data_IF_998125411013
#
_entry.id   IF_998125411013
#
_cell.length_a   1.000
_cell.length_b   1.000
_cell.length_c   1.000
_cell.angle_alpha   90.00
_cell.angle_beta   90.00
_cell.angle_gamma   90.00
#
_symmetry.space_group_name_H-M   'P 1'
#
loop_
_entity.id
_entity.type
_entity.pdbx_description
1 polymer ?
#
# COMPACT_ATOMS: atom_id res chain seq x y z
N UNK A 1 61.87 -8.00 -11.10
CA UNK A 1 61.35 -7.19 -9.86
C UNK A 1 60.91 -5.93 -10.58
N UNK A 2 59.62 -5.90 -11.32
CA UNK A 2 59.02 -4.68 -11.72
C UNK A 2 57.59 -4.05 -11.17
N UNK A 3 58.31 -2.87 -10.69
CA UNK A 3 57.47 -1.75 -9.86
C UNK A 3 56.66 -1.32 -10.99
N UNK A 4 55.74 -1.65 -11.07
CA UNK A 4 54.12 -0.78 -11.89
C UNK A 4 53.69 -0.61 -10.96
N UNK A 5 53.66 1.17 -10.98
CA UNK A 5 52.68 1.76 -10.58
C UNK A 5 51.44 1.29 -11.13
N UNK A 6 50.45 1.52 -10.26
CA UNK A 6 48.67 1.67 -10.35
C UNK A 6 48.52 2.44 -11.05
N UNK A 7 47.46 2.51 -12.26
CA UNK A 7 46.75 3.07 -13.41
C UNK A 7 45.81 3.60 -11.53
N UNK A 8 45.31 5.10 -11.42
CA UNK A 8 44.28 5.50 -10.52
C UNK A 8 43.00 4.74 -11.52
N UNK A 9 42.81 3.51 -10.54
CA UNK A 9 41.79 2.23 -10.97
C UNK A 9 40.42 3.11 -10.06
N UNK A 10 39.94 3.25 -11.81
CA UNK A 10 38.74 3.89 -11.01
C UNK A 10 38.19 3.19 -10.50
N UNK A 11 36.63 3.55 -9.48
CA UNK A 11 36.03 3.64 -8.45
C UNK A 11 35.26 2.32 -8.31
N UNK A 12 34.50 1.81 -9.87
CA UNK A 12 34.34 0.24 -10.43
C UNK A 12 34.73 -0.32 -10.22
N UNK A 13 35.77 -0.35 -10.86
CA UNK A 13 37.22 -1.26 -11.27
C UNK A 13 37.89 -1.85 -9.70
N UNK A 14 37.52 -0.73 -8.90
CA UNK A 14 38.51 -1.11 -7.63
C UNK A 14 37.65 -1.77 -6.41
N UNK A 15 35.92 -1.35 -6.67
CA UNK A 15 34.32 -2.37 -5.98
C UNK A 15 34.24 -3.42 -6.84
N UNK A 16 34.98 -3.87 -8.06
CA UNK A 16 34.38 -4.90 -8.62
C UNK A 16 35.54 -5.67 -8.00
N UNK A 17 36.73 -5.91 -8.14
CA UNK A 17 38.25 -6.10 -7.66
C UNK A 17 37.94 -6.85 -6.12
N UNK A 18 37.45 -5.85 -5.30
CA UNK A 18 37.09 -6.24 -3.71
C UNK A 18 35.98 -7.03 -3.78
N UNK A 19 34.83 -6.77 -4.81
CA UNK A 19 33.68 -7.95 -4.78
C UNK A 19 34.26 -9.26 -5.18
N UNK A 20 35.27 -9.37 -5.56
CA UNK A 20 35.97 -10.93 -6.41
C UNK A 20 36.73 -11.64 -5.35
N UNK A 21 37.33 -11.11 -4.26
CA UNK A 21 38.18 -11.79 -3.46
C UNK A 21 37.14 -12.69 -2.68
N UNK A 22 37.80 -13.60 -1.93
CA UNK A 22 37.06 -14.48 -1.63
C UNK A 22 36.64 -14.40 0.36
N UNK A 23 37.40 -13.29 0.66
CA UNK A 23 36.80 -12.96 2.02
C UNK A 23 36.86 -11.09 2.08
N UNK A 24 35.43 -11.22 2.08
CA UNK A 24 35.34 -9.40 2.48
C UNK A 24 35.67 -9.43 3.87
N UNK A 25 36.35 -9.80 5.00
CA UNK A 25 36.21 -9.26 6.06
C UNK A 25 37.33 -8.15 6.55
N UNK A 26 37.74 -8.08 7.88
CA UNK A 26 38.21 -6.70 7.98
C UNK A 26 39.53 -6.92 7.26
N UNK A 27 40.72 -7.62 7.18
CA UNK A 27 41.86 -7.65 7.35
C UNK A 27 41.88 -7.20 5.11
N UNK A 28 40.96 -7.66 4.84
CA UNK A 28 40.34 -7.11 3.33
C UNK A 28 39.81 -6.52 3.09
N UNK A 29 39.49 -6.02 3.61
CA UNK A 29 39.00 -4.13 3.65
C UNK A 29 40.34 -3.36 4.13
N UNK A 30 40.74 -3.22 5.22
CA UNK A 30 42.02 -2.50 5.54
C UNK A 30 43.12 -2.38 4.51
N UNK A 31 43.38 -3.57 3.78
CA UNK A 31 44.16 -3.60 2.48
C UNK A 31 43.68 -2.34 1.54
N UNK A 32 42.22 -2.43 1.21
CA UNK A 32 41.79 -2.29 0.15
C UNK A 32 41.87 -0.36 0.33
N UNK A 33 41.65 -0.20 1.66
CA UNK A 33 41.09 1.31 1.86
C UNK A 33 42.63 2.12 1.75
N UNK A 34 44.00 1.14 2.38
CA UNK A 34 45.44 1.88 2.56
C UNK A 34 45.55 2.13 1.21
N UNK A 35 45.26 0.99 0.11
CA UNK A 35 45.91 1.62 -1.22
C UNK A 35 44.99 2.22 -2.10
N UNK A 36 43.49 2.65 -1.66
CA UNK A 36 42.85 3.56 -2.36
C UNK A 36 42.15 4.63 -1.16
N UNK A 37 42.76 5.22 -0.63
CA UNK A 37 42.24 5.81 0.35
C UNK A 37 41.05 7.01 -0.26
N UNK A 38 41.23 7.35 -1.31
CA UNK A 38 39.80 8.10 -2.09
C UNK A 38 38.76 7.56 -2.39
N UNK A 39 38.95 6.15 -2.15
CA UNK A 39 37.51 5.19 -2.58
C UNK A 39 36.84 4.29 -0.96
N UNK A 40 37.39 4.51 0.11
CA UNK A 40 37.54 4.30 1.26
C UNK A 40 35.54 4.41 1.58
N UNK A 41 35.02 5.09 1.43
CA UNK A 41 33.62 5.40 1.81
C UNK A 41 32.99 4.66 1.01
N UNK A 42 33.26 4.23 -0.64
CA UNK A 42 32.54 2.93 -1.09
C UNK A 42 32.77 1.75 -1.25
N UNK A 43 34.35 1.54 -0.71
CA UNK A 43 34.76 0.22 -0.08
C UNK A 43 33.75 -0.29 0.89
N UNK A 44 33.48 0.59 2.06
CA UNK A 44 33.53 0.40 3.30
C UNK A 44 31.65 -0.25 2.89
N UNK A 45 30.96 0.88 2.48
CA UNK A 45 29.68 0.79 1.84
C UNK A 45 29.19 -0.93 1.22
N UNK A 46 30.00 -0.95 0.21
CA UNK A 46 30.36 -2.10 -0.29
C UNK A 46 30.17 -3.14 0.55
N UNK A 47 31.59 -3.32 1.51
CA UNK A 47 31.72 -4.23 2.45
C UNK A 47 30.80 -4.75 3.05
N UNK A 48 29.66 -3.68 3.76
CA UNK A 48 28.30 -3.79 4.47
C UNK A 48 27.38 -4.71 3.46
N UNK A 49 27.26 -4.21 2.07
CA UNK A 49 26.37 -5.20 1.12
C UNK A 49 26.43 -6.20 0.99
N UNK A 50 27.94 -6.40 1.27
CA UNK A 50 28.54 -8.00 0.66
C UNK A 50 27.93 -8.92 1.81
N UNK A 51 28.60 -8.29 3.19
CA UNK A 51 28.02 -8.50 4.54
C UNK A 51 26.80 -9.34 4.54
N UNK A 52 25.79 -8.30 3.80
CA UNK A 52 24.53 -8.92 4.09
C UNK A 52 23.94 -9.50 2.99
N UNK A 53 24.55 -10.88 2.85
CA UNK A 53 23.97 -11.47 2.20
C UNK A 53 23.08 -12.25 3.74
N UNK A 54 21.83 -12.24 2.67
CA UNK A 54 20.43 -13.21 3.56
C UNK A 54 21.09 -13.97 3.81
N UNK A 55 21.15 -14.66 4.67
CA UNK A 55 21.47 -16.31 4.93
C UNK A 55 21.00 -17.01 4.04
N UNK A 56 21.54 -17.74 2.67
CA UNK A 56 21.54 -18.91 1.97
C UNK A 56 21.20 -19.91 3.26
N UNK A 57 19.54 -19.83 3.85
CA UNK A 57 19.49 -20.57 4.19
C UNK A 57 19.56 -22.01 3.50
N UNK A 58 20.24 -22.36 3.88
CA UNK A 58 20.25 -23.81 4.26
C UNK A 58 19.28 -24.27 4.43
N UNK A 59 17.87 -24.31 3.61
CA UNK A 59 16.69 -24.98 4.21
C UNK A 59 17.32 -26.33 3.52
N UNK A 60 17.45 -27.73 4.72
CA UNK A 60 17.57 -28.70 4.52
C UNK A 60 16.11 -28.57 4.10
N UNK A 61 15.82 -29.04 3.01
CA UNK A 61 14.52 -29.12 1.81
C UNK A 61 13.48 -29.84 2.78
N UNK A 62 12.92 -29.63 3.98
CA UNK A 62 11.85 -30.68 4.60
C UNK A 62 10.94 -30.02 3.04
N UNK A 63 10.28 -31.46 2.48
CA UNK A 63 9.80 -31.43 1.37
C UNK A 63 8.62 -31.06 2.04
N UNK A 64 8.29 -29.64 1.42
CA UNK A 64 6.56 -29.46 1.36
C UNK A 64 6.65 -29.95 0.13
N UNK A 65 5.13 -30.72 0.57
CA UNK A 65 4.74 -31.02 -1.03
C UNK A 65 4.45 -30.51 -1.64
N UNK A 66 5.01 -30.17 -2.86
CA UNK A 66 4.47 -29.51 -3.98
C UNK A 66 3.08 -28.76 -4.23
N UNK A 67 2.41 -29.73 -4.05
CA UNK A 67 0.68 -29.14 -3.91
C UNK A 67 0.34 -28.06 -2.94
N UNK A 68 1.34 -27.84 -1.65
CA UNK A 68 1.02 -26.88 -0.92
C UNK A 68 1.74 -25.41 -1.39
N UNK A 69 3.15 -25.10 -2.03
CA UNK A 69 3.43 -24.41 -2.65
C UNK A 69 2.70 -23.89 -4.15
N UNK A 70 1.99 -25.04 -4.78
CA UNK A 70 1.18 -25.25 -5.79
C UNK A 70 -0.14 -24.38 -5.26
N UNK A 71 -0.80 -24.82 -3.85
CA UNK A 71 -1.66 -24.21 -3.33
C UNK A 71 -1.70 -22.57 -2.94
N UNK A 72 -0.63 -22.52 -2.40
CA UNK A 72 -0.05 -21.37 -2.33
C UNK A 72 -0.34 -19.99 -3.42
N UNK A 73 0.60 -20.80 -4.57
CA UNK A 73 0.94 -19.89 -5.37
C UNK A 73 -0.99 -19.87 -6.21
N UNK A 74 -1.49 -20.86 -6.81
CA UNK A 74 -3.10 -20.74 -7.04
C UNK A 74 -3.82 -19.72 -5.94
N UNK A 75 -3.43 -19.92 -5.19
CA UNK A 75 -4.41 -18.63 -4.06
C UNK A 75 -3.73 -17.31 -4.42
N UNK A 76 -2.73 -17.36 -4.48
CA UNK A 76 -1.88 -15.43 -5.11
C UNK A 76 -1.90 -15.70 -6.44
N UNK A 77 -1.92 -16.26 -7.29
CA UNK A 77 -2.61 -15.92 -8.75
C UNK A 77 -4.21 -16.27 -8.51
N UNK A 78 -4.85 -16.91 -8.45
CA UNK A 78 -6.10 -16.33 -7.99
C UNK A 78 -6.73 -14.99 -7.65
N UNK A 79 -5.52 -14.40 -6.88
CA UNK A 79 -5.63 -12.89 -6.11
C UNK A 79 -5.16 -11.97 -7.05
N UNK A 80 -3.99 -12.25 -7.84
CA UNK A 80 -3.48 -11.36 -8.93
C UNK A 80 -4.15 -11.50 -10.22
N UNK A 81 -4.86 -12.53 -11.39
CA UNK A 81 -5.37 -12.82 -11.63
C UNK A 81 -6.58 -12.34 -11.93
N UNK A 82 -7.56 -12.17 -10.60
CA UNK A 82 -8.75 -11.70 -11.05
C UNK A 82 -7.87 -10.14 -11.73
N UNK A 83 -8.69 -9.83 -12.78
CA UNK A 83 -8.56 -8.86 -13.38
C UNK A 83 -8.59 -7.56 -13.07
N UNK A 84 -8.05 -6.66 -12.45
CA UNK A 84 -9.13 -5.17 -11.70
C UNK A 84 -10.30 -5.06 -12.77
N UNK A 85 -11.65 -5.88 -12.29
CA UNK A 85 -12.73 -5.43 -12.43
C UNK A 85 -13.08 -3.98 -12.88
N UNK A 86 -13.17 -3.50 -13.98
CA UNK A 86 -13.76 -2.15 -14.21
C UNK A 86 -14.44 -1.87 -12.59
N UNK A 87 -13.76 -1.39 -11.70
CA UNK A 87 -15.12 -1.00 -10.28
C UNK A 87 -15.94 0.05 -10.52
N UNK A 88 -16.84 -0.84 -11.09
CA UNK A 88 -18.37 -0.36 -11.62
C UNK A 88 -18.61 0.62 -10.28
N UNK A 89 -18.72 1.95 -10.27
CA UNK A 89 -19.69 2.53 -9.40
C UNK A 89 -20.58 2.16 -9.28
N UNK A 90 -20.90 1.37 -8.22
CA UNK A 90 -22.02 0.47 -7.44
C UNK A 90 -23.06 1.51 -7.13
N UNK A 91 -22.75 3.31 -7.30
CA UNK A 91 -23.81 4.25 -6.92
C UNK A 91 -24.39 4.75 -8.40
N UNK A 92 -23.67 4.44 -9.73
CA UNK A 92 -24.17 5.16 -10.72
C UNK A 92 -25.31 4.68 -11.57
N UNK A 93 -26.12 4.10 -10.92
CA UNK A 93 -27.76 3.09 -11.30
C UNK A 93 -28.36 4.37 -10.00
N UNK A 94 -28.14 5.34 -9.58
CA UNK A 94 -29.10 5.82 -8.49
C UNK A 94 -29.03 7.23 -8.89
N UNK A 95 -30.02 7.39 -9.28
CA UNK A 95 -30.98 8.73 -9.34
C UNK A 95 -31.33 9.86 -7.89
N UNK A 96 -31.23 11.04 -8.38
CA UNK A 96 -31.41 11.49 -6.82
C UNK A 96 -32.39 11.62 -6.01
N UNK A 97 -33.17 10.81 -6.40
CA UNK A 97 -34.28 10.31 -5.28
C UNK A 97 -34.20 9.15 -4.66
N UNK A 98 -33.77 8.09 -5.89
CA UNK A 98 -32.29 6.82 -5.51
C UNK A 98 -31.69 7.08 -4.39
N UNK A 99 -31.12 8.36 -3.89
CA UNK A 99 -30.17 8.42 -3.33
C UNK A 99 -30.88 8.95 -2.09
N UNK A 100 -31.90 9.53 -2.14
CA UNK A 100 -32.43 9.80 -0.95
C UNK A 100 -33.30 8.57 -0.12
N UNK A 101 -33.86 7.55 -1.03
CA UNK A 101 -34.34 6.53 -0.59
C UNK A 101 -33.11 5.53 0.20
N UNK A 102 -32.09 5.34 -0.59
CA UNK A 102 -31.20 4.92 0.07
C UNK A 102 -30.68 5.21 1.44
N UNK A 103 -30.14 6.65 1.88
CA UNK A 103 -30.02 7.45 2.48
C UNK A 103 -31.15 6.81 3.86
N UNK A 104 -32.38 7.07 3.93
CA UNK A 104 -33.53 6.71 4.44
C UNK A 104 -33.20 5.00 4.90
N UNK A 105 -33.34 4.35 3.98
CA UNK A 105 -32.72 2.86 4.32
C UNK A 105 -32.01 2.64 5.26
N UNK A 106 -30.99 3.04 4.79
CA UNK A 106 -29.25 3.41 5.90
C UNK A 106 -29.66 3.89 7.08
N UNK A 107 -30.69 4.20 7.41
CA UNK A 107 -30.72 5.39 8.35
C UNK A 107 -29.87 6.41 8.97
N UNK A 108 -29.22 6.94 7.59
CA UNK A 108 -28.06 8.08 7.34
C UNK A 108 -28.21 9.13 6.80
N UNK A 109 -27.54 10.49 7.01
CA UNK A 109 -28.00 12.05 6.31
C UNK A 109 -27.23 11.34 5.14
N UNK A 110 -27.89 12.37 3.73
CA UNK A 110 -27.75 12.88 2.58
C UNK A 110 -26.16 13.39 2.29
N UNK A 111 -25.60 13.59 3.19
CA UNK A 111 -24.53 14.20 3.47
C UNK A 111 -23.18 12.97 4.12
N UNK A 112 -23.62 12.39 4.77
CA UNK A 112 -22.94 11.13 5.04
C UNK A 112 -23.29 9.70 3.80
N UNK A 113 -23.57 9.94 3.05
CA UNK A 113 -24.12 8.86 2.18
C UNK A 113 -23.16 9.60 0.85
N UNK A 114 -22.89 11.03 0.29
CA UNK A 114 -22.44 11.36 -0.18
C UNK A 114 -20.67 11.38 -0.29
N UNK A 115 -20.17 11.25 0.99
CA UNK A 115 -18.77 11.15 1.64
C UNK A 115 -18.89 10.08 1.46
N UNK A 116 -19.60 8.72 1.85
CA UNK A 116 -19.09 7.56 0.83
C UNK A 116 -18.86 7.25 -0.32
N UNK A 117 -19.91 7.93 -0.99
CA UNK A 117 -19.70 8.03 -2.12
C UNK A 117 -18.54 8.68 -3.22
N UNK A 118 -18.62 9.85 -2.48
CA UNK A 118 -17.57 10.75 -3.18
C UNK A 118 -15.37 9.80 -2.29
N UNK A 119 -16.20 8.54 -1.84
CA UNK A 119 -14.96 8.20 -1.10
C UNK A 119 -13.47 9.30 -0.16
N UNK A 120 -14.74 9.94 -0.01
CA UNK A 120 -13.53 10.75 1.40
C UNK A 120 -13.54 10.18 3.25
N UNK A 121 -14.46 9.27 3.08
CA UNK A 121 -13.80 7.95 4.45
C UNK A 121 -12.93 7.09 3.89
N UNK A 122 -12.02 7.15 4.87
CA UNK A 122 -11.05 6.04 4.84
C UNK A 122 -11.66 4.15 4.99
N UNK A 123 -11.32 3.92 3.69
CA UNK A 123 -12.23 2.45 3.84
C UNK A 123 -12.11 1.84 4.73
N UNK A 124 -10.14 1.40 5.27
CA UNK A 124 -10.21 0.69 6.35
C UNK A 124 -10.77 1.02 7.48
N UNK A 125 -11.72 2.03 7.88
CA UNK A 125 -12.54 2.82 9.42
C UNK A 125 -13.78 2.54 8.64
N UNK A 126 -14.23 2.23 7.68
CA UNK A 126 -15.83 1.66 7.47
C UNK A 126 -16.03 0.31 8.26
N UNK A 127 -17.00 0.21 9.05
CA UNK A 127 -17.06 -1.65 9.24
C UNK A 127 -17.83 -2.45 8.32
N UNK A 128 -17.35 -3.40 8.64
CA UNK A 128 -17.92 -4.40 7.68
C UNK A 128 -18.90 -4.59 7.40
N UNK A 129 -19.92 -5.01 8.47
CA UNK A 129 -21.25 -4.96 8.90
C UNK A 129 -22.40 -3.59 7.97
N UNK A 130 -21.93 -2.43 7.93
CA UNK A 130 -22.03 -1.06 7.35
C UNK A 130 -21.76 -1.45 5.36
N UNK A 131 -20.71 -2.23 5.35
CA UNK A 131 -20.53 -2.35 3.77
C UNK A 131 -21.58 -3.27 3.19
N UNK A 132 -21.55 -4.38 4.09
CA UNK A 132 -22.97 -5.37 3.91
C UNK A 132 -23.98 -4.83 3.80
N UNK A 133 -24.34 -3.66 4.62
CA UNK A 133 -25.92 -3.19 4.82
C UNK A 133 -25.91 -2.45 3.44
N UNK A 134 -24.82 -1.66 2.90
CA UNK A 134 -24.97 -0.72 2.05
C UNK A 134 -25.27 -1.63 0.44
N UNK A 135 -24.17 -2.73 0.60
CA UNK A 135 -24.25 -3.76 -0.66
C UNK A 135 -25.98 -4.46 -0.59
N UNK A 136 -26.20 -4.91 0.37
CA UNK A 136 -27.77 -5.04 0.23
C UNK A 136 -28.25 -4.07 -0.14
N UNK A 137 -28.34 -3.26 0.14
CA UNK A 137 -29.43 -1.88 -0.33
C UNK A 137 -29.16 -1.81 -1.79
N UNK A 138 -27.63 -1.70 -2.17
CA UNK A 138 -27.18 -1.16 -3.99
C UNK A 138 -27.58 -2.50 -4.49
N UNK A 139 -28.36 -3.54 -4.37
CA UNK A 139 -28.25 -5.17 -4.62
C UNK A 139 -27.34 -5.11 -5.49
N UNK A 140 -25.87 -5.03 -4.87
CA UNK A 140 -24.56 -5.26 -4.94
C UNK A 140 -24.16 -6.07 -4.51
N UNK A 141 -22.83 -7.02 -4.30
CA UNK A 141 -21.79 -7.39 -3.52
C UNK A 141 -21.17 -6.66 -2.36
N UNK A 142 -20.60 -7.40 -1.30
CA UNK A 142 -20.03 -6.35 -0.05
C UNK A 142 -18.50 -6.55 -0.68
N UNK A 143 -17.75 -7.61 -1.62
CA UNK A 143 -16.59 -7.21 -2.08
C UNK A 143 -16.69 -6.02 -3.45
N UNK A 144 -17.83 -6.16 -4.60
CA UNK A 144 -18.00 -4.86 -5.16
C UNK A 144 -18.01 -3.56 -4.38
N UNK A 145 -18.76 -3.35 -3.24
CA UNK A 145 -18.73 -2.34 -2.72
C UNK A 145 -17.01 -2.14 -1.99
N UNK A 146 -17.02 -2.87 -1.69
CA UNK A 146 -15.51 -2.60 -1.00
C UNK A 146 -14.23 -2.46 -1.83
N UNK A 147 -14.35 -3.18 -2.46
CA UNK A 147 -13.12 -2.26 -3.55
C UNK A 147 -13.64 -1.20 -4.56
N UNK A 148 -14.87 -0.71 -4.41
CA UNK A 148 -14.74 0.62 -4.83
C UNK A 148 -14.65 1.93 -3.70
N UNK A 149 -14.91 1.32 -2.63
CA UNK A 149 -14.19 2.00 -0.95
C UNK A 149 -13.09 2.39 -1.37
N UNK A 150 -12.04 1.26 -1.60
CA UNK A 150 -10.73 1.15 -1.47
C UNK A 150 -10.24 1.84 -2.48
N UNK A 151 -10.70 2.49 -3.54
CA UNK A 151 -10.09 3.14 -4.75
C UNK A 151 -9.85 4.61 -4.25
N UNK A 152 -9.28 5.57 -5.00
CA UNK A 152 -8.43 6.71 -4.92
C UNK A 152 -9.83 7.39 -4.52
N UNK A 153 -9.85 8.15 -3.85
CA UNK A 153 -10.66 9.18 -3.46
C UNK A 153 -10.92 10.47 -4.66
N UNK A 154 -12.27 10.61 -4.74
CA UNK A 154 -12.65 10.87 -6.16
C UNK A 154 -12.49 12.56 -6.10
N UNK A 155 -11.56 12.99 -7.29
CA UNK A 155 -11.32 14.28 -7.04
C UNK A 155 -12.94 14.99 -7.47
N UNK A 156 -13.58 15.75 -6.02
CA UNK A 156 -14.45 16.70 -6.54
C UNK A 156 -14.00 17.86 -7.18
N UNK A 157 -14.07 17.91 -8.81
CA UNK A 157 -13.78 18.58 -9.62
C UNK A 157 -14.58 19.99 -9.70
N UNK A 158 -14.58 20.86 -8.48
CA UNK A 158 -15.05 21.95 -8.58
C UNK A 158 -14.24 23.20 -7.61
N UNK A 159 -13.25 22.84 -6.91
CA UNK A 159 -13.24 23.93 -5.89
C UNK A 159 -11.78 24.30 -6.06
N UNK A 160 -11.08 24.77 -7.22
CA UNK A 160 -9.50 25.64 -6.95
C UNK A 160 -10.11 26.89 -6.48
N UNK A 161 -10.57 26.78 -4.74
CA UNK A 161 -10.05 28.24 -4.27
C UNK A 161 -8.03 27.92 -3.48
N UNK A 162 -7.85 29.38 -4.54
CA UNK A 162 -6.27 29.57 -4.37
C UNK A 162 -5.91 29.77 -2.83
N UNK A 163 -4.87 28.45 -2.88
CA UNK A 163 -4.21 28.53 -1.71
C UNK A 163 -2.63 28.13 -2.23
N UNK A 164 -1.77 28.35 -1.67
CA UNK A 164 0.12 27.89 -2.50
C UNK A 164 0.15 26.52 -1.49
N UNK A 165 -0.62 26.00 -0.92
CA UNK A 165 -0.07 24.41 -0.02
C UNK A 165 -0.70 23.98 -1.29
N UNK A 166 0.24 22.73 -1.57
CA UNK A 166 0.48 22.01 -2.61
C UNK A 166 -0.62 21.45 -2.37
N UNK A 167 -2.00 20.49 -3.16
CA UNK A 167 -3.49 20.23 -2.88
C UNK A 167 -2.89 18.22 -2.37
N UNK A 168 -2.47 18.13 -1.45
CA UNK A 168 -3.06 16.97 -0.71
C UNK A 168 -4.32 16.71 -1.22
N UNK A 169 -4.15 14.97 -1.46
CA UNK A 169 -5.04 14.39 -2.00
C UNK A 169 -6.40 14.52 -0.83
N UNK A 170 -7.47 14.66 -0.92
CA UNK A 170 -8.58 14.96 -0.32
C UNK A 170 -8.57 14.62 1.13
N UNK A 171 -7.69 14.77 2.40
CA UNK A 171 -7.96 14.66 3.37
C UNK A 171 -8.79 13.12 3.58
N UNK A 172 -8.43 11.94 3.35
CA UNK A 172 -9.89 10.83 4.30
C UNK A 172 -9.80 11.13 5.39
N UNK A 173 -11.17 11.43 6.09
CA UNK A 173 -11.67 10.99 7.53
C UNK A 173 -11.84 10.02 7.91
N UNK A 174 -12.20 9.49 9.14
CA UNK A 174 -12.24 8.29 9.76
C UNK A 174 -13.99 8.41 9.66
N UNK A 175 -14.41 6.79 9.46
CA UNK A 175 -15.55 6.58 9.72
C UNK A 175 -16.41 7.02 11.11
N UNK A 176 -15.60 7.70 12.37
CA UNK A 176 -16.13 7.99 12.96
C UNK A 176 -16.13 9.94 13.13
N UNK A 177 -15.38 10.13 12.35
CA UNK A 177 -15.29 11.77 12.29
C UNK A 177 -16.23 12.19 11.18
N UNK A 178 -16.43 10.96 10.29
CA UNK A 178 -17.40 11.60 9.27
C UNK A 178 -19.10 11.17 9.37
N UNK A 179 -19.33 10.60 11.07
CA UNK A 179 -20.47 10.01 11.58
C UNK A 179 -20.71 11.65 12.70
N UNK A 180 -20.05 11.84 13.21
CA UNK A 180 -19.75 13.05 14.03
C UNK A 180 -20.31 14.58 13.09
N UNK A 181 -19.26 14.48 12.06
CA UNK A 181 -19.61 15.36 11.64
C UNK A 181 -20.83 15.75 10.02
N UNK A 182 -21.85 14.48 9.85
CA UNK A 182 -22.62 14.34 8.83
C UNK A 182 -23.98 14.79 8.61
N UNK A 183 -23.95 15.53 10.62
CA UNK A 183 -25.58 16.56 10.57
C UNK A 183 -26.87 14.87 10.95
N UNK A 184 -26.08 13.91 11.63
CA UNK A 184 -26.65 12.40 12.02
C UNK A 184 -27.65 13.09 13.13
N UNK A 185 -28.90 12.27 13.62
CA UNK A 185 -29.51 12.28 14.86
C UNK A 185 -28.39 11.43 16.05
N UNK A 186 -28.67 11.94 17.14
CA UNK A 186 -28.18 10.85 18.17
C UNK A 186 -27.89 9.16 17.98
N UNK A 187 -29.28 8.89 17.88
CA UNK A 187 -29.90 7.29 17.68
C UNK A 187 -29.25 7.08 16.36
N UNK A 188 -29.21 7.67 14.82
CA UNK A 188 -28.38 7.21 13.93
C UNK A 188 -26.71 7.30 14.26
N UNK A 189 -26.20 8.40 14.55
CA UNK A 189 -25.00 8.12 15.42
C UNK A 189 -24.34 6.48 16.21
N UNK A 190 -25.64 6.61 17.19
CA UNK A 190 -25.09 5.56 17.90
C UNK A 190 -25.61 3.92 17.06
N UNK A 191 -26.30 4.03 16.20
CA UNK A 191 -26.56 2.65 15.38
C UNK A 191 -25.52 2.70 14.56
N UNK A 192 -24.78 3.39 14.01
CA UNK A 192 -23.57 3.54 13.30
C UNK A 192 -22.45 2.95 13.95
N UNK A 193 -22.08 4.00 15.25
CA UNK A 193 -20.71 3.08 15.88
C UNK A 193 -21.41 1.87 16.92
N UNK A 194 -22.97 1.38 17.06
CA UNK A 194 -22.42 -0.40 17.11
C UNK A 194 -22.32 -0.95 16.35
N UNK A 195 -22.07 -0.45 15.19
CA UNK A 195 -21.57 -1.59 13.99
C UNK A 195 -19.55 -1.88 13.93
N UNK A 196 -19.49 -0.97 14.31
CA UNK A 196 -17.94 -0.69 15.36
C UNK A 196 -17.73 -1.82 15.75
N UNK A 197 -17.34 -3.09 15.65
CA UNK A 197 -16.81 -3.90 16.38
C UNK A 197 -15.81 -3.66 16.87
#
# INVERSE_FOLDING_TARGET
MSTSKPFPADEESVLMAFSMEPDHGRETLERYISEYPQHATALIDCSIDLRHQPPAEDVSAAVVPDSLVDKAWQRFERAVQQPAAEVVNPFAKLNSSGFKSLARSLDVSNLFLMRVRDRAISAVTIPARFVEKLASELGATAQAVGAYLQGPPGMVSGHAFRSSVKPSVGEQITFDQAVATSQLTPEQQATLKALSD
#
